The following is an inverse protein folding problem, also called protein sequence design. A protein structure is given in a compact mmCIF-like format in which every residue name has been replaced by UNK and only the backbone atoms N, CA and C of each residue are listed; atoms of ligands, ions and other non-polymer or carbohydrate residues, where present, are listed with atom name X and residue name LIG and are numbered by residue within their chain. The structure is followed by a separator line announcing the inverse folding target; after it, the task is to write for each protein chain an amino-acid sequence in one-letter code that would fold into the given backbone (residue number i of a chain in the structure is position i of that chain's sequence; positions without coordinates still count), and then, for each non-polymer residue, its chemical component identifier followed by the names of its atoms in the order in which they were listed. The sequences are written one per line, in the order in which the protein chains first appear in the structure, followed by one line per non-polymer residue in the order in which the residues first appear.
data_IF_150293184060
#
_entry.id   IF_150293184060
#
_cell.length_a   1.000
_cell.length_b   1.000
_cell.length_c   1.000
_cell.angle_alpha   90.00
_cell.angle_beta   90.00
_cell.angle_gamma   90.00
#
_symmetry.space_group_name_H-M   'P 1'
#
loop_
_entity.id
_entity.type
_entity.pdbx_description
1 polymer ?
#
# COMPACT_ATOMS: atom_id res chain seq x y z
N UNK A 1 -23.07 -1.95 -4.57
CA UNK A 1 -21.83 -2.61 -4.09
C UNK A 1 -21.46 -2.50 -2.63
N UNK A 2 -21.94 -3.49 -2.47
CA UNK A 2 -21.91 -3.90 -0.44
C UNK A 2 -20.74 -3.61 -0.51
N UNK A 3 -19.60 -4.58 -1.09
CA UNK A 3 -18.17 -4.67 -0.67
C UNK A 3 -17.22 -4.77 -1.72
N UNK A 4 -16.12 -4.15 -1.78
CA UNK A 4 -15.10 -4.75 -2.43
C UNK A 4 -13.86 -5.16 -1.85
N UNK A 5 -12.56 -4.99 -2.31
CA UNK A 5 -11.38 -5.66 -2.21
C UNK A 5 -10.69 -4.42 -2.55
N UNK A 6 -9.95 -3.69 -1.64
CA UNK A 6 -8.34 -3.04 -1.50
C UNK A 6 -7.53 -3.68 -1.14
N UNK A 7 -6.72 -3.43 -2.37
CA UNK A 7 -5.41 -4.10 -2.45
C UNK A 7 -4.28 -2.95 -2.18
N UNK A 8 -3.53 -3.78 -0.86
CA UNK A 8 -2.38 -3.12 -0.29
C UNK A 8 -1.13 -3.66 -0.76
N UNK A 9 -0.22 -2.48 -1.54
CA UNK A 9 0.93 -3.12 -1.55
C UNK A 9 2.33 -2.61 -0.99
N UNK A 10 2.47 -1.99 -0.37
CA UNK A 10 3.44 -0.80 0.31
C UNK A 10 2.88 -1.13 1.93
N UNK A 11 3.19 -0.46 2.65
CA UNK A 11 3.27 -0.53 4.07
C UNK A 11 1.80 -1.13 4.63
N UNK A 12 1.16 -0.70 4.12
CA UNK A 12 0.06 -1.38 4.20
C UNK A 12 -0.44 -2.55 3.79
N UNK A 13 0.34 -3.46 3.43
CA UNK A 13 0.23 -5.12 3.48
C UNK A 13 0.72 -5.70 5.22
N UNK A 14 0.95 -4.86 6.17
CA UNK A 14 0.95 -5.30 6.99
C UNK A 14 -0.22 -5.02 7.87
N UNK A 15 -0.74 -6.10 8.88
CA UNK A 15 -2.45 -6.00 9.07
C UNK A 15 -2.18 -4.59 10.37
N UNK A 16 -1.58 -4.71 11.41
CA UNK A 16 -0.84 -3.84 12.39
C UNK A 16 -1.21 -2.34 12.07
N UNK A 17 -0.79 -2.02 10.87
CA UNK A 17 -0.36 -0.39 10.50
C UNK A 17 -1.80 -0.14 9.67
N UNK A 18 -2.01 -1.12 8.81
CA UNK A 18 -3.55 -0.83 8.13
C UNK A 18 -4.68 -1.07 9.12
N UNK A 19 -5.05 -1.44 10.53
CA UNK A 19 -5.57 -1.14 11.28
C UNK A 19 -5.76 0.44 11.74
N UNK A 20 -4.85 0.63 11.90
CA UNK A 20 -4.67 2.56 12.23
C UNK A 20 -5.34 3.33 11.20
N UNK A 21 -5.71 3.26 9.90
CA UNK A 21 -6.29 3.70 9.25
C UNK A 21 -7.62 2.95 8.95
N UNK A 22 -8.45 2.13 9.76
CA UNK A 22 -9.91 1.67 10.01
C UNK A 22 -9.96 2.10 11.48
N UNK A 23 -9.42 1.80 12.14
CA UNK A 23 -9.62 2.27 13.66
C UNK A 23 -9.26 3.57 14.63
N UNK A 24 -8.01 3.91 13.24
CA UNK A 24 -7.41 5.14 14.19
C UNK A 24 -6.36 4.96 14.69
N UNK A 25 -5.53 6.05 15.08
CA UNK A 25 -4.37 5.62 16.13
C UNK A 25 -3.10 5.69 15.84
N UNK A 26 -2.07 5.43 16.29
CA UNK A 26 -0.66 5.48 15.87
C UNK A 26 -0.18 4.04 15.81
N UNK A 27 0.17 3.18 14.51
CA UNK A 27 1.16 2.51 14.28
C UNK A 27 2.29 2.39 15.46
N UNK A 28 2.83 1.21 15.81
CA UNK A 28 3.99 1.24 16.81
C UNK A 28 5.18 1.96 16.17
N UNK A 29 5.78 2.59 16.43
CA UNK A 29 7.14 3.28 15.79
C UNK A 29 6.89 4.09 15.40
N UNK A 30 5.70 4.51 14.53
CA UNK A 30 5.17 5.85 14.24
C UNK A 30 4.79 7.01 14.35
N UNK A 31 4.94 8.37 13.93
CA UNK A 31 5.12 9.54 14.02
C UNK A 31 3.37 9.56 13.70
N UNK A 32 3.06 9.15 12.91
CA UNK A 32 2.09 9.61 12.59
C UNK A 32 0.46 9.04 13.18
N UNK A 33 -0.47 10.22 13.81
CA UNK A 33 -1.50 9.84 14.15
C UNK A 33 -2.76 9.57 12.85
N UNK A 34 -3.31 8.89 13.19
CA UNK A 34 -4.46 8.15 12.20
C UNK A 34 -6.10 8.67 12.50
N UNK A 35 -6.74 9.39 11.80
CA UNK A 35 -8.19 9.62 12.52
C UNK A 35 -8.89 8.56 12.39
N UNK A 36 -9.01 7.51 11.56
CA UNK A 36 -9.49 5.96 11.29
C UNK A 36 -10.78 6.25 10.36
N UNK A 37 -11.43 5.47 9.91
CA UNK A 37 -12.56 5.54 9.00
C UNK A 37 -14.06 6.08 9.67
N UNK A 38 -14.70 6.16 9.12
CA UNK A 38 -15.83 6.39 10.04
C UNK A 38 -16.32 5.22 10.17
N UNK A 39 -16.76 4.41 9.30
CA UNK A 39 -16.74 3.05 10.01
C UNK A 39 -15.60 2.45 10.31
N UNK A 40 -15.45 2.11 11.57
CA UNK A 40 -14.15 1.60 12.10
C UNK A 40 -14.16 0.14 11.93
N UNK A 41 -15.23 -0.69 11.75
CA UNK A 41 -15.81 -2.44 11.55
C UNK A 41 -14.24 -2.75 10.74
N UNK A 42 -13.52 -4.19 11.49
CA UNK A 42 -12.53 -4.56 11.05
C UNK A 42 -12.60 -4.81 9.73
N UNK A 43 -11.78 -4.86 8.71
CA UNK A 43 -11.85 -5.60 7.35
C UNK A 43 -12.55 -6.96 7.30
N UNK A 44 -13.61 -7.15 6.83
CA UNK A 44 -14.41 -8.72 6.95
C UNK A 44 -13.81 -9.55 6.69
N UNK A 45 -12.62 -9.57 5.58
CA UNK A 45 -11.86 -10.68 5.64
C UNK A 45 -10.31 -10.24 4.65
N UNK A 46 -9.59 -10.64 5.12
CA UNK A 46 -8.09 -10.61 4.03
C UNK A 46 -7.26 -11.48 3.71
N UNK A 47 -6.60 -11.88 2.76
CA UNK A 47 -6.38 -12.56 1.79
C UNK A 47 -5.06 -11.97 1.11
N UNK A 48 -3.82 -12.89 0.66
CA UNK A 48 -3.19 -12.81 -0.35
C UNK A 48 -3.80 -12.20 -1.62
N UNK A 49 -3.00 -11.82 -2.57
CA UNK A 49 -3.13 -11.43 -4.00
C UNK A 49 -2.01 -11.77 -4.59
N UNK A 50 -2.02 -11.49 -5.51
CA UNK A 50 -0.87 -11.28 -6.47
C UNK A 50 -1.91 -10.87 -8.08
N UNK A 51 -0.82 -9.83 -8.43
CA UNK A 51 -1.58 -9.50 -9.69
C UNK A 51 -0.24 -8.82 -10.90
N UNK A 52 -0.75 -8.93 -11.92
CA UNK A 52 0.20 -8.42 -12.88
C UNK A 52 0.93 -7.00 -12.66
N UNK A 53 1.68 -6.62 -13.37
CA UNK A 53 2.32 -5.48 -13.00
C UNK A 53 3.60 -5.43 -11.73
N UNK A 54 4.50 -4.43 -11.77
CA UNK A 54 5.67 -4.69 -10.76
C UNK A 54 5.41 -3.12 -9.50
N UNK A 55 6.12 -3.56 -8.44
CA UNK A 55 6.74 -2.38 -7.77
C UNK A 55 7.89 -2.16 -8.03
N UNK A 56 7.60 -0.53 -7.65
CA UNK A 56 8.89 -0.28 -7.71
C UNK A 56 8.42 1.78 -6.60
N UNK A 57 9.88 1.58 -6.30
CA UNK A 57 10.19 2.17 -5.31
C UNK A 57 10.66 3.92 -5.89
N UNK A 58 10.03 5.39 -6.07
CA UNK A 58 10.43 6.17 -6.53
C UNK A 58 10.11 7.23 -5.33
N UNK A 59 10.18 8.79 -5.92
CA UNK A 59 9.64 10.06 -5.24
C UNK A 59 10.37 10.15 -3.48
N UNK A 60 9.81 10.92 -2.96
CA UNK A 60 9.91 10.73 -1.28
C UNK A 60 8.84 10.44 -0.55
N UNK A 61 9.42 9.77 0.22
CA UNK A 61 8.04 9.34 1.21
C UNK A 61 8.46 10.25 2.24
N UNK A 62 7.00 11.15 2.61
CA UNK A 62 6.78 11.75 3.90
C UNK A 62 6.59 11.62 5.11
N UNK A 63 6.45 9.62 5.24
CA UNK A 63 6.47 9.43 6.78
C UNK A 63 7.27 8.43 6.66
N UNK A 64 7.88 7.94 5.85
CA UNK A 64 9.39 6.83 6.06
C UNK A 64 10.72 7.68 5.45
N UNK A 65 10.20 8.81 5.29
CA UNK A 65 12.04 8.85 4.01
C UNK A 65 12.10 8.20 3.14
N UNK A 66 12.91 8.73 2.03
CA UNK A 66 13.56 7.66 1.05
C UNK A 66 12.48 7.56 0.18
N UNK A 67 12.37 6.63 -1.17
CA UNK A 67 11.46 5.94 -2.08
C UNK A 67 10.34 5.70 -1.62
N UNK A 68 9.09 5.95 -2.32
CA UNK A 68 7.84 5.49 -1.92
C UNK A 68 7.14 4.54 -2.72
N UNK A 69 6.57 3.48 -2.23
CA UNK A 69 6.32 1.94 -3.34
C UNK A 69 4.84 2.80 -4.14
N UNK A 70 5.42 2.48 -5.63
CA UNK A 70 4.25 2.81 -6.69
C UNK A 70 3.91 1.08 -7.39
N UNK A 71 3.06 1.24 -7.97
CA UNK A 71 2.50 -0.05 -8.99
C UNK A 71 2.84 0.66 -10.54
N UNK A 72 3.29 -0.19 -10.86
CA UNK A 72 3.77 0.12 -12.25
C UNK A 72 3.10 -1.07 -12.95
N UNK A 73 2.07 -1.15 -13.51
CA UNK A 73 0.75 -1.92 -14.30
C UNK A 73 1.45 -2.34 -15.79
N UNK A 74 2.63 -1.51 -16.49
CA UNK A 74 3.05 -2.17 -17.27
C UNK A 74 4.27 -2.75 -17.26
N UNK A 75 4.92 -3.30 -15.87
CA UNK A 75 5.80 -4.29 -15.76
C UNK A 75 5.53 -5.66 -15.66
N UNK A 76 6.11 -6.62 -16.71
CA UNK A 76 6.04 -7.86 -16.74
C UNK A 76 6.53 -8.58 -16.08
N UNK A 77 6.33 -7.99 -14.57
CA UNK A 77 6.49 -8.78 -12.85
C UNK A 77 5.31 -8.94 -12.72
N UNK A 78 5.13 -9.33 -11.23
CA UNK A 78 4.02 -9.54 -10.56
C UNK A 78 4.20 -9.09 -9.34
N UNK A 79 2.91 -8.10 -8.49
CA UNK A 79 2.73 -7.77 -7.51
C UNK A 79 2.36 -8.55 -6.59
N UNK A 80 2.62 -8.32 -5.17
CA UNK A 80 2.21 -9.08 -4.20
C UNK A 80 1.37 -8.01 -3.48
N UNK A 81 0.54 -8.79 -2.87
CA UNK A 81 -0.67 -7.18 -2.30
C UNK A 81 -1.15 -8.28 -1.51
N UNK A 82 -1.60 -7.46 -0.46
CA UNK A 82 -3.07 -8.10 0.48
C UNK A 82 -4.19 -7.11 0.34
N UNK A 83 -5.45 -8.24 0.02
CA UNK A 83 -6.56 -7.82 0.04
C UNK A 83 -7.65 -7.77 0.93
N UNK A 84 -7.96 -6.77 1.44
CA UNK A 84 -8.69 -6.46 2.61
C UNK A 84 -9.95 -6.10 1.82
N UNK A 85 -10.97 -7.25 2.55
CA UNK A 85 -12.68 -6.51 2.12
C UNK A 85 -13.05 -5.46 3.51
N UNK A 86 -13.40 -4.68 2.37
CA UNK A 86 -14.40 -3.28 2.93
C UNK A 86 -15.24 -2.97 2.24
N UNK A 87 -16.13 -2.04 2.86
CA UNK A 87 -17.50 -1.17 2.25
C UNK A 87 -16.43 -0.09 1.12
N UNK A 88 -17.50 0.22 0.60
CA UNK A 88 -17.09 1.90 -0.56
C UNK A 88 -16.68 3.05 0.07
N UNK A 89 -17.37 2.72 1.93
CA UNK A 89 -17.30 4.20 2.52
C UNK A 89 -15.73 3.68 3.38
N UNK A 90 -15.54 3.01 3.44
CA UNK A 90 -14.42 2.85 4.34
C UNK A 90 -13.21 2.84 3.39
N UNK A 91 -13.35 2.41 1.70
CA UNK A 91 -11.76 2.76 0.86
C UNK A 91 -12.14 4.18 0.27
N UNK A 92 -13.57 5.01 0.62
CA UNK A 92 -12.83 6.55 0.84
C UNK A 92 -12.00 6.93 1.57
N UNK A 93 -12.92 6.73 2.69
CA UNK A 93 -11.83 7.18 3.65
C UNK A 93 -10.08 6.79 3.87
N UNK A 94 -10.19 5.84 3.44
CA UNK A 94 -8.53 5.24 3.35
C UNK A 94 -7.71 5.53 2.16
N UNK A 95 -8.28 5.88 1.41
CA UNK A 95 -7.83 6.92 -0.13
C UNK A 95 -7.67 8.45 0.78
N UNK A 96 -8.83 9.07 1.02
CA UNK A 96 -8.56 10.28 2.27
C UNK A 96 -7.36 10.76 2.83
N UNK A 97 -7.54 9.46 3.89
CA UNK A 97 -6.02 9.30 4.67
C UNK A 97 -4.92 8.88 3.68
N UNK A 98 -4.89 8.94 2.85
CA UNK A 98 -3.22 8.44 2.12
C UNK A 98 -3.11 9.82 1.77
N UNK A 99 -4.08 10.59 1.10
CA UNK A 99 -4.04 11.86 0.61
C UNK A 99 -3.97 13.02 1.44
N UNK A 100 -3.99 12.70 2.80
CA UNK A 100 -3.73 13.37 3.80
C UNK A 100 -5.16 14.63 4.45
N UNK A 101 -6.27 13.85 4.05
CA UNK A 101 -7.20 15.09 4.19
C UNK A 101 -8.35 13.97 4.85
N UNK A 102 -9.36 14.46 5.57
CA UNK A 102 -9.85 14.25 6.63
C UNK A 102 -10.86 12.74 5.92
N UNK A 103 -11.36 11.85 6.46
CA UNK A 103 -12.19 11.17 6.61
C UNK A 103 -13.62 11.12 6.08
N UNK A 104 -14.55 10.77 5.27
CA UNK A 104 -15.68 11.39 5.32
C UNK A 104 -15.77 12.57 4.63
N UNK A 105 -14.68 13.76 4.52
CA UNK A 105 -14.75 14.74 3.27
C UNK A 105 -15.00 14.64 2.18
N UNK A 106 -14.93 15.90 1.51
CA UNK A 106 -15.76 15.72 -0.43
C UNK A 106 -15.20 14.75 -1.07
N UNK A 107 -13.73 14.43 -0.70
CA UNK A 107 -12.86 13.44 -1.37
C UNK A 107 -12.93 11.78 -1.49
N UNK A 108 -13.67 11.69 -0.32
CA UNK A 108 -13.99 10.53 0.50
C UNK A 108 -15.30 9.60 -0.27
N UNK A 109 -16.02 10.84 -0.50
CA UNK A 109 -17.03 10.99 -1.07
C UNK A 109 -17.30 10.85 -2.48
N UNK A 110 -16.96 11.62 -3.23
CA UNK A 110 -16.36 11.43 -4.84
C UNK A 110 -15.80 10.10 -4.54
N UNK A 111 -14.52 9.35 -4.15
CA UNK A 111 -14.26 8.21 -4.39
C UNK A 111 -14.94 7.21 -4.42
N UNK A 112 -16.24 7.32 -3.07
CA UNK A 112 -17.06 6.39 -2.85
C UNK A 112 -18.20 6.25 -4.08
N UNK A 113 -18.43 7.52 -4.76
CA UNK A 113 -19.64 7.34 -5.74
C UNK A 113 -18.73 7.12 -6.93
N UNK A 114 -17.74 7.16 -7.36
CA UNK A 114 -16.74 6.18 -8.55
C UNK A 114 -16.48 5.16 -8.20
N UNK A 115 -16.14 4.59 -7.38
CA UNK A 115 -16.55 2.84 -7.11
C UNK A 115 -17.25 2.03 -7.68
N UNK A 116 -18.54 2.23 -8.15
CA UNK A 116 -19.18 1.32 -8.94
C UNK A 116 -19.40 1.36 -9.84
N UNK A 117 -18.45 2.29 -10.78
CA UNK A 117 -18.44 2.27 -12.10
C UNK A 117 -17.11 2.48 -12.83
N UNK A 118 -15.91 2.52 -11.91
CA UNK A 118 -14.94 2.20 -12.38
C UNK A 118 -14.06 1.08 -12.96
N UNK A 119 -13.83 1.45 -14.30
CA UNK A 119 -13.64 0.12 -14.88
C UNK A 119 -11.72 0.13 -15.02
N UNK A 120 -11.48 0.98 -15.01
CA UNK A 120 -9.65 1.13 -15.14
C UNK A 120 -8.97 2.55 -14.05
N UNK A 121 -8.22 2.49 -14.75
CA UNK A 121 -7.14 4.08 -13.88
C UNK A 121 -8.35 5.24 -14.47
N UNK A 122 -8.24 5.83 -12.71
CA UNK A 122 -8.98 7.61 -12.63
C UNK A 122 -8.11 7.94 -11.70
N UNK A 123 -7.71 9.14 -12.38
CA UNK A 123 -6.95 10.29 -11.43
C UNK A 123 -8.40 10.94 -10.76
N UNK A 124 -8.18 11.16 -9.34
CA UNK A 124 -9.36 12.48 -8.85
C UNK A 124 -8.42 13.67 -8.85
N UNK A 125 -9.03 14.66 -9.36
CA UNK A 125 -8.80 16.36 -9.15
C UNK A 125 -7.27 16.82 -10.22
N UNK A 126 -7.01 17.95 -10.13
CA UNK A 126 -5.86 18.80 -10.76
C UNK A 126 -4.32 17.74 -10.12
N UNK A 127 -3.86 17.11 -9.63
CA UNK A 127 -2.58 17.12 -9.09
C UNK A 127 -2.47 15.55 -9.90
N UNK A 128 -1.25 15.48 -9.84
CA UNK A 128 -0.32 14.14 -10.05
C UNK A 128 -0.46 13.07 -8.75
N UNK A 129 -1.43 13.34 -8.18
CA UNK A 129 -1.25 12.70 -6.65
C UNK A 129 -2.71 11.41 -6.41
N UNK A 130 -3.60 11.64 -6.59
CA UNK A 130 -4.59 10.76 -6.67
C UNK A 130 -5.39 9.58 -7.26
N UNK A 131 -4.50 8.85 -7.64
CA UNK A 131 -5.04 7.62 -8.45
C UNK A 131 -5.49 6.24 -7.96
N UNK A 132 -6.70 6.42 -8.34
CA UNK A 132 -7.36 4.69 -8.22
C UNK A 132 -7.86 3.97 -9.00
N UNK A 133 -7.10 2.81 -9.27
CA UNK A 133 -7.13 1.68 -10.23
C UNK A 133 -7.71 0.50 -9.64
N UNK A 134 -8.07 0.31 -10.67
CA UNK A 134 -8.97 -1.17 -10.83
C UNK A 134 -8.27 -2.01 -10.80
N UNK A 135 -7.75 -3.51 -10.49
CA UNK A 135 -6.68 -4.39 -10.47
C UNK A 135 -7.35 -5.67 -11.00
N UNK A 136 -9.22 -6.00 -11.40
CA UNK A 136 -9.95 -6.89 -11.54
C UNK A 136 -10.11 -7.76 -10.64
N UNK A 137 -11.07 -8.36 -10.34
CA UNK A 137 -11.76 -9.03 -9.44
C UNK A 137 -11.05 -10.11 -8.92
N UNK A 138 -11.98 -10.21 -7.39
CA UNK A 138 -11.16 -11.29 -6.67
C UNK A 138 -13.08 -11.77 -6.00
N UNK A 139 -13.42 -13.72 -5.85
CA UNK A 139 -14.44 -13.74 -5.78
C UNK A 139 -15.75 -13.01 -6.04
N UNK A 140 -15.98 -12.46 -7.34
CA UNK A 140 -16.79 -12.07 -7.79
C UNK A 140 -17.40 -10.55 -7.65
N UNK A 141 -15.95 -9.77 -6.66
CA UNK A 141 -15.89 -8.55 -6.08
C UNK A 141 -14.86 -7.88 -6.89
N UNK A 142 -14.85 -5.97 -7.33
CA UNK A 142 -13.40 -5.76 -7.95
C UNK A 142 -12.64 -5.69 -6.93
N UNK A 143 -11.79 -5.35 -7.29
CA UNK A 143 -10.39 -5.06 -6.38
C UNK A 143 -9.71 -4.21 -6.95
N UNK A 144 -9.40 -3.24 -6.09
CA UNK A 144 -8.84 -1.68 -6.58
C UNK A 144 -7.61 -1.49 -5.40
N UNK A 145 -6.60 -0.43 -6.24
CA UNK A 145 -5.18 0.10 -5.30
C UNK A 145 -5.93 1.77 -5.23
N UNK A 146 -5.05 2.13 -3.99
CA UNK A 146 -4.30 3.36 -3.68
C UNK A 146 -3.32 3.93 -4.31
N UNK A 147 -2.59 4.45 -5.01
CA UNK A 147 -1.48 5.47 -5.51
C UNK A 147 -1.48 6.41 -5.74
N UNK A 148 -0.30 7.24 -5.30
CA UNK A 148 0.13 8.76 -5.58
C UNK A 148 0.50 8.94 -7.12
N UNK A 149 -0.14 8.67 -7.74
CA UNK A 149 0.02 9.04 -9.50
C UNK A 149 0.90 8.23 -10.24
N UNK A 150 1.67 8.39 -11.52
CA UNK A 150 2.04 7.46 -12.36
C UNK A 150 3.67 7.41 -11.63
N UNK A 151 4.12 6.01 -12.23
CA UNK A 151 5.27 6.39 -12.12
C UNK A 151 6.85 6.41 -12.91
N UNK A 152 5.99 6.83 -13.96
CA UNK A 152 6.28 6.49 -15.97
C UNK A 152 7.44 7.64 -16.19
N UNK A 153 7.44 9.17 -14.94
CA UNK A 153 8.50 9.74 -14.93
C UNK A 153 9.38 9.46 -13.66
N UNK A 154 9.27 9.17 -13.35
CA UNK A 154 10.11 8.75 -11.48
C UNK A 154 11.28 8.05 -11.91
N UNK A 155 12.55 8.84 -11.21
CA UNK A 155 13.38 8.06 -11.38
C UNK A 155 13.16 7.11 -10.13
N UNK A 156 13.95 5.69 -9.99
CA UNK A 156 13.97 4.81 -8.77
C UNK A 156 14.68 5.49 -7.67
N UNK A 157 14.39 5.27 -6.28
CA UNK A 157 14.82 5.72 -5.24
C UNK A 157 14.83 4.91 -4.11
N UNK A 158 15.85 4.60 -3.00
CA UNK A 158 15.70 3.19 -2.24
C UNK A 158 14.77 3.54 -1.54
N UNK A 159 14.25 3.06 -0.87
CA UNK A 159 13.39 3.44 0.47
C UNK A 159 14.36 2.79 1.68
N UNK A 160 13.84 3.36 2.82
CA UNK A 160 14.69 3.12 4.37
C UNK A 160 14.48 1.70 4.92
N UNK A 161 15.32 1.46 5.77
CA UNK A 161 15.10 -0.26 6.43
C UNK A 161 13.54 0.09 7.30
N UNK A 162 13.42 0.60 7.57
CA UNK A 162 11.79 1.07 8.56
C UNK A 162 10.93 0.63 7.14
N UNK A 163 10.74 1.76 6.34
CA UNK A 163 9.79 1.26 5.61
C UNK A 163 9.53 -0.24 4.53
N UNK A 164 10.97 -0.91 4.73
CA UNK A 164 11.08 -2.13 4.01
C UNK A 164 10.82 -3.26 5.35
N UNK A 165 10.37 -3.13 6.79
CA UNK A 165 10.47 -3.68 7.47
C UNK A 165 9.07 -3.73 7.13
N UNK A 166 8.16 -2.83 7.26
CA UNK A 166 6.61 -2.93 7.39
C UNK A 166 6.20 -3.55 6.22
N UNK A 167 6.80 -3.45 5.16
CA UNK A 167 6.71 -4.65 3.67
C UNK A 167 6.68 -5.94 3.78
N UNK A 168 7.89 -5.95 4.90
CA UNK A 168 8.44 -7.38 4.86
C UNK A 168 7.02 -8.36 6.31
N UNK A 169 7.11 -7.81 6.94
CA UNK A 169 6.37 -8.25 7.93
C UNK A 169 4.68 -8.47 7.35
N UNK A 170 4.74 -7.31 6.32
CA UNK A 170 3.00 -7.78 5.46
C UNK A 170 3.01 -9.12 4.61
N UNK A 171 4.33 -8.89 3.82
CA UNK A 171 5.05 -10.16 2.82
C UNK A 171 4.99 -11.63 4.24
N UNK A 172 5.20 -11.53 4.91
CA UNK A 172 5.31 -12.73 5.80
C UNK A 172 4.21 -13.15 6.55
N UNK A 173 3.22 -11.69 7.00
CA UNK A 173 1.58 -12.24 7.73
C UNK A 173 0.56 -12.75 6.20
N UNK A 174 0.79 -12.18 5.36
CA UNK A 174 -0.62 -12.32 3.81
C UNK A 174 0.27 -13.66 3.70
N UNK A 175 1.21 -13.50 3.00
CA UNK A 175 1.34 -14.88 1.70
C UNK A 175 2.56 -15.89 2.67
N UNK A 176 3.12 -16.13 3.95
CA UNK A 176 3.43 -17.10 4.97
C UNK A 176 4.64 -16.76 4.07
N UNK A 177 5.66 -16.08 3.47
CA UNK A 177 7.05 -15.73 2.86
C UNK A 177 8.07 -15.82 3.94
N UNK A 178 8.87 -16.72 3.76
CA UNK A 178 10.31 -17.01 4.70
C UNK A 178 11.13 -15.83 3.85
N UNK A 179 11.93 -15.02 4.89
CA UNK A 179 13.27 -13.81 4.56
C UNK A 179 13.74 -13.68 3.20
N UNK A 180 14.20 -15.33 2.78
CA UNK A 180 15.18 -15.82 1.43
C UNK A 180 13.84 -14.98 0.78
N UNK A 181 13.16 -15.42 0.52
CA UNK A 181 11.78 -15.00 -0.51
C UNK A 181 11.59 -13.71 -0.45
N UNK A 182 11.31 -13.13 0.44
CA UNK A 182 10.99 -11.21 0.92
C UNK A 182 11.88 -10.48 0.44
N UNK A 183 13.41 -10.89 0.70
CA UNK A 183 14.68 -10.18 -0.08
C UNK A 183 14.94 -10.57 -1.48
N UNK A 184 14.40 -11.35 -1.98
CA UNK A 184 14.61 -11.67 -3.29
C UNK A 184 13.53 -10.85 -4.23
N UNK A 185 12.01 -10.79 -3.95
CA UNK A 185 11.32 -9.93 -3.97
C UNK A 185 11.27 -8.68 -3.95
N UNK A 186 11.79 -7.81 -2.66
CA UNK A 186 11.77 -6.31 -2.40
C UNK A 186 13.17 -5.96 -4.05
N UNK A 187 13.95 -6.82 -3.21
CA UNK A 187 15.41 -6.78 -4.50
C UNK A 187 15.11 -6.76 -5.68
N UNK A 188 14.28 -7.29 -6.17
CA UNK A 188 14.06 -7.19 -7.45
C UNK A 188 13.02 -5.78 -7.71
N UNK A 189 12.44 -5.13 -7.22
CA UNK A 189 11.55 -3.73 -6.81
C UNK A 189 12.59 -2.81 -7.46
N UNK A 190 12.70 -2.03 -8.60
CA UNK A 190 13.62 -0.56 -8.69
C UNK A 190 13.52 0.16 -7.91
N UNK A 191 14.65 0.65 -7.95
CA UNK A 191 14.88 2.10 -6.49
C UNK A 191 15.58 0.90 -5.15
N UNK A 192 15.04 -0.48 -4.84
CA UNK A 192 15.78 -0.70 -3.94
C UNK A 192 17.08 -1.03 -3.93
N UNK A 193 17.52 -1.67 -5.83
CA UNK A 193 18.78 -2.32 -5.98
C UNK A 193 19.90 -0.97 -5.66
N UNK A 194 19.17 0.15 -5.94
CA UNK A 194 20.44 1.82 -5.99
C UNK A 194 20.59 1.76 -4.45
N UNK A 195 20.12 1.65 -3.38
CA UNK A 195 20.48 1.95 -2.58
C UNK A 195 20.84 0.26 -1.12
N UNK A 196 20.75 -0.78 -1.61
CA UNK A 196 20.76 -1.91 -0.78
C UNK A 196 21.53 -3.38 -1.51
N UNK A 197 21.90 -3.62 -0.80
CA UNK A 197 22.68 -5.47 -1.48
C UNK A 197 21.65 -6.32 -0.81
N UNK A 198 21.88 -7.43 -1.51
CA UNK A 198 20.58 -8.21 -1.03
C UNK A 198 21.41 -8.77 0.76
N UNK A 199 22.41 -8.91 0.71
CA UNK A 199 22.84 -8.88 2.69
C UNK A 199 22.43 -7.88 3.66
N UNK A 200 22.99 -6.48 2.94
CA UNK A 200 22.13 -5.71 3.92
C UNK A 200 20.87 -5.63 4.06
N UNK A 201 19.72 -5.72 2.93
CA UNK A 201 18.59 -5.74 3.03
C UNK A 201 18.00 -7.28 3.95
N UNK A 202 18.41 -8.19 3.96
CA UNK A 202 18.37 -9.48 4.88
C UNK A 202 18.68 -8.89 6.07
N UNK A 203 19.77 -8.54 6.24
CA UNK A 203 20.18 -8.09 7.72
C UNK A 203 19.21 -7.06 8.39
N UNK A 204 18.68 -6.04 7.72
CA UNK A 204 17.76 -4.93 8.56
C UNK A 204 16.01 -5.83 8.65
N UNK A 205 16.28 -7.01 7.72
CA UNK A 205 14.67 -7.76 7.70
C UNK A 205 14.82 -8.93 8.54
N UNK A 206 15.81 -9.37 8.90
CA UNK A 206 15.83 -10.34 10.19
C UNK A 206 16.35 -10.05 11.44
N UNK A 207 16.95 -8.53 11.41
CA UNK A 207 16.80 -8.09 12.64
C UNK A 207 15.68 -7.68 13.43
N UNK A 208 15.14 -8.05 14.44
CA UNK A 208 14.20 -7.37 15.08
C UNK A 208 14.48 -5.82 15.22
N UNK A 209 13.23 -4.90 15.59
CA UNK A 209 13.14 -3.63 15.25
C UNK A 209 13.59 -3.67 17.08
N UNK A 210 14.78 -3.36 16.88
CA UNK A 210 15.65 -3.40 18.14
C UNK A 210 16.22 -1.94 17.85
N UNK A 211 16.00 -0.76 18.41
CA UNK A 211 16.32 0.49 18.51
C UNK A 211 17.15 0.97 18.39
N UNK A 212 17.58 2.10 17.75
CA UNK A 212 19.27 3.38 17.59
C UNK A 212 18.78 4.66 17.27
N UNK A 213 18.77 5.62 17.10
CA UNK A 213 19.35 5.88 18.96
C UNK A 213 18.30 7.34 18.56
#
# INVERSE_FOLDING_TARGET
MESIWYVAYGSNLALERFTCYISGGRPLGGARVYPGCRNQDPPQKTTAVTVSGGLVFAGASKVWGGGSAFYNPDAPTQLAGRAYLLTPDQLGDVAAQEMWRDPGGPFALEVTALLPNLDAIHTIGPGRYETLIRLGELHGLPMFTVTHGTVADLDPVAPTAAYLHWIATGLAESHGWGIEQIVEYLYAAPGVRSGWTPGALRSVLDGDAGGGG
#
